data_IF_432930781545
#
_entry.id   IF_432930781545
#
_cell.length_a   1.000
_cell.length_b   1.000
_cell.length_c   1.000
_cell.angle_alpha   90.00
_cell.angle_beta   90.00
_cell.angle_gamma   90.00
#
_symmetry.space_group_name_H-M   'P 1'
#
loop_
_entity.id
_entity.type
_entity.pdbx_description
1 polymer ?
#
# COMPACT_ATOMS: atom_id res chain seq x y z
N UNK A 1 25.67 -18.41 -2.15
CA UNK A 1 25.40 -18.12 -0.72
C UNK A 1 25.27 -16.37 -0.84
N UNK A 2 23.48 -16.10 -1.18
CA UNK A 2 23.25 -15.23 -1.54
C UNK A 2 22.68 -14.23 -0.82
N UNK A 3 22.65 -13.02 -0.08
CA UNK A 3 22.65 -11.92 0.62
C UNK A 3 20.73 -11.91 0.89
N UNK A 4 20.96 -12.49 1.87
CA UNK A 4 19.61 -12.28 2.94
C UNK A 4 20.00 -10.73 3.26
N UNK A 5 19.55 -9.35 2.70
CA UNK A 5 19.98 -8.14 3.02
C UNK A 5 19.53 -7.75 4.94
N UNK A 6 19.93 -8.10 5.73
CA UNK A 6 19.83 -7.47 7.27
C UNK A 6 20.71 -6.24 7.13
N UNK A 7 20.74 -4.71 7.69
CA UNK A 7 21.40 -4.06 7.70
C UNK A 7 22.79 -4.58 8.64
N UNK A 8 23.72 -4.56 7.98
CA UNK A 8 24.99 -4.37 8.62
C UNK A 8 25.97 -3.19 7.91
N UNK A 9 26.52 -2.48 9.08
CA UNK A 9 26.97 -0.98 8.34
C UNK A 9 28.45 -1.23 8.03
N UNK A 10 29.11 -0.49 6.98
CA UNK A 10 30.32 0.01 6.89
C UNK A 10 31.26 -0.97 6.22
N UNK A 11 31.38 -1.11 4.96
CA UNK A 11 32.01 -1.44 3.89
C UNK A 11 31.82 -1.32 2.18
N UNK A 12 31.28 -1.63 2.15
CA UNK A 12 30.11 -1.84 0.49
C UNK A 12 29.96 -1.15 -0.05
N UNK A 13 30.20 0.31 0.03
CA UNK A 13 29.31 1.84 -0.54
C UNK A 13 30.27 2.19 -1.48
N UNK A 14 31.90 2.11 -1.64
CA UNK A 14 32.93 2.38 -1.74
C UNK A 14 33.25 1.56 -3.18
N UNK A 15 33.18 0.16 -3.14
CA UNK A 15 33.16 -0.42 -4.47
C UNK A 15 31.88 0.02 -5.03
N UNK A 16 30.94 0.11 -5.25
CA UNK A 16 29.61 0.28 -5.56
C UNK A 16 29.54 1.82 -6.46
N UNK A 17 30.06 2.77 -5.63
CA UNK A 17 30.00 4.07 -6.21
C UNK A 17 31.09 3.97 -7.57
N UNK A 18 32.41 3.61 -6.90
CA UNK A 18 33.32 2.76 -8.30
C UNK A 18 32.83 2.52 -9.11
N UNK A 19 32.06 1.56 -9.29
CA UNK A 19 31.70 0.68 -10.23
C UNK A 19 30.78 1.38 -11.31
N UNK A 20 30.06 2.24 -10.53
CA UNK A 20 28.83 3.38 -11.18
C UNK A 20 29.47 4.19 -12.13
N UNK A 21 30.68 5.11 -11.48
CA UNK A 21 30.92 6.01 -12.24
C UNK A 21 31.75 5.79 -13.42
N UNK A 22 32.52 4.64 -13.33
CA UNK A 22 32.97 3.64 -14.64
C UNK A 22 31.50 3.55 -15.65
N UNK A 23 30.49 3.21 -15.32
CA UNK A 23 29.24 2.76 -16.45
C UNK A 23 28.52 4.71 -16.81
N UNK A 24 28.53 5.40 -15.95
CA UNK A 24 28.12 6.46 -16.51
C UNK A 24 28.99 7.50 -17.63
N UNK A 25 30.28 7.18 -17.57
CA UNK A 25 31.13 7.96 -18.25
C UNK A 25 31.23 7.29 -20.10
N UNK A 26 30.68 5.87 -19.80
CA UNK A 26 30.34 5.26 -21.02
C UNK A 26 29.34 5.19 -21.59
N UNK A 27 27.73 5.69 -20.74
CA UNK A 27 26.94 6.32 -21.23
C UNK A 27 26.74 7.72 -21.82
N UNK A 28 27.14 8.67 -21.27
CA UNK A 28 27.67 9.81 -22.07
C UNK A 28 28.25 9.95 -23.14
N UNK A 29 29.12 8.79 -23.46
CA UNK A 29 29.86 8.99 -24.54
C UNK A 29 28.89 8.13 -25.85
N UNK A 30 28.01 7.44 -25.42
CA UNK A 30 26.72 7.00 -26.28
C UNK A 30 25.77 7.75 -26.74
N UNK A 31 25.34 8.51 -25.93
CA UNK A 31 24.28 9.69 -25.88
C UNK A 31 24.91 10.91 -27.01
N UNK A 32 25.90 10.98 -26.94
CA UNK A 32 26.36 12.35 -28.25
C UNK A 32 26.60 11.69 -29.44
N UNK A 33 25.51 10.61 -29.82
CA UNK A 33 25.39 10.76 -31.74
C UNK A 33 24.21 10.83 -31.98
N UNK A 34 23.99 12.46 -32.28
CA UNK A 34 22.55 13.30 -32.36
C UNK A 34 21.75 11.88 -33.99
N UNK A 35 20.39 11.71 -33.42
CA UNK A 35 19.61 12.02 -34.64
C UNK A 35 17.86 12.26 -34.44
N UNK A 36 17.48 13.27 -34.51
CA UNK A 36 16.10 13.59 -34.39
C UNK A 36 14.58 12.89 -34.56
N UNK A 37 13.91 12.34 -33.41
CA UNK A 37 12.67 11.73 -33.62
C UNK A 37 11.36 12.67 -33.26
N UNK A 38 10.45 13.07 -34.41
CA UNK A 38 9.47 14.06 -33.87
C UNK A 38 8.30 14.15 -32.91
N UNK A 39 8.04 15.13 -32.34
CA UNK A 39 6.91 15.66 -31.60
C UNK A 39 5.30 15.30 -31.55
N UNK A 40 4.87 14.93 -30.81
CA UNK A 40 3.67 14.55 -30.29
C UNK A 40 2.72 14.83 -29.25
N UNK A 41 1.49 15.38 -29.39
CA UNK A 41 1.17 16.58 -28.22
C UNK A 41 0.56 16.11 -26.90
N UNK A 42 0.60 16.78 -26.28
CA UNK A 42 0.09 16.68 -24.59
C UNK A 42 -1.48 17.26 -24.96
N UNK A 43 -2.53 15.87 -24.01
CA UNK A 43 -3.36 17.01 -23.61
C UNK A 43 -3.62 16.49 -22.35
N UNK A 44 -4.10 17.50 -21.69
CA UNK A 44 -3.59 17.28 -20.22
C UNK A 44 -5.88 17.37 -19.39
N UNK A 45 -6.09 16.49 -18.84
CA UNK A 45 -7.55 16.14 -18.26
C UNK A 45 -7.33 16.93 -16.69
N UNK A 46 -7.98 17.58 -16.22
CA UNK A 46 -7.97 18.50 -15.01
C UNK A 46 -8.21 17.63 -13.83
N UNK A 47 -8.19 17.69 -12.81
CA UNK A 47 -8.26 17.19 -11.63
C UNK A 47 -9.36 18.11 -10.63
N UNK A 48 -10.73 17.54 -10.44
CA UNK A 48 -11.54 18.12 -9.33
C UNK A 48 -12.21 17.13 -8.13
N UNK A 49 -11.63 18.08 -6.97
CA UNK A 49 -12.17 17.13 -6.23
C UNK A 49 -13.55 17.55 -5.42
N UNK A 50 -13.98 16.10 -4.71
CA UNK A 50 -15.52 16.56 -3.87
C UNK A 50 -15.86 17.44 -3.32
N UNK A 51 -17.00 17.79 -2.90
CA UNK A 51 -17.79 17.98 -2.07
C UNK A 51 -19.35 18.11 -2.40
N UNK A 52 -19.73 17.44 -1.28
CA UNK A 52 -21.05 16.45 -0.98
C UNK A 52 -22.58 17.85 -0.69
N UNK A 53 -23.92 17.51 -1.33
CA UNK A 53 -25.09 16.99 -0.26
C UNK A 53 -26.18 16.21 -1.23
N UNK A 54 -26.83 15.20 -1.20
CA UNK A 54 -28.14 14.86 -1.40
C UNK A 54 -28.94 14.68 -2.00
N UNK A 55 -30.01 14.10 -2.39
CA UNK A 55 -30.98 13.11 -2.06
C UNK A 55 -31.05 12.02 -2.40
N UNK A 56 -32.08 11.01 -1.45
CA UNK A 56 -32.10 9.91 -1.11
C UNK A 56 -33.44 9.92 -2.10
N UNK A 57 -33.74 8.48 -2.49
CA UNK A 57 -34.65 7.66 -2.72
C UNK A 57 -34.74 6.07 -2.52
N UNK A 58 -34.27 5.90 -1.38
CA UNK A 58 -35.01 4.11 -0.57
C UNK A 58 -36.19 3.92 -1.08
N UNK A 59 -36.66 2.39 -1.81
CA UNK A 59 -38.13 1.81 -1.74
C UNK A 59 -37.71 0.96 -0.88
N UNK A 60 -38.17 0.85 0.26
CA UNK A 60 -38.63 -0.42 1.16
C UNK A 60 -39.68 -1.72 0.78
N UNK A 61 -39.61 -2.55 0.39
CA UNK A 61 -41.29 -3.76 0.82
C UNK A 61 -40.89 -4.43 1.23
N UNK A 62 -41.37 -4.40 2.27
CA UNK A 62 -41.46 -5.05 3.39
C UNK A 62 -42.98 -5.35 3.59
N UNK A 63 -43.86 -6.50 3.14
CA UNK A 63 -44.32 -7.63 3.51
C UNK A 63 -45.99 -6.95 4.28
N UNK A 64 -46.67 -7.28 3.73
CA UNK A 64 -48.36 -7.77 4.14
C UNK A 64 -48.69 -9.46 4.10
N UNK A 65 -48.35 -10.18 4.88
CA UNK A 65 -49.60 -11.56 4.82
C UNK A 65 -50.48 -11.65 5.77
N UNK A 66 -51.66 -11.48 5.17
CA UNK A 66 -52.73 -12.01 6.09
C UNK A 66 -53.48 -12.94 5.38
N UNK A 67 -53.94 -14.02 6.09
CA UNK A 67 -54.21 -15.53 6.15
C UNK A 67 -56.00 -15.79 5.70
N UNK A 68 -56.25 -16.34 5.10
CA UNK A 68 -58.04 -16.09 4.16
C UNK A 68 -58.73 -16.69 5.25
N UNK A 69 -60.25 -16.45 5.08
CA UNK A 69 -61.42 -16.81 5.37
C UNK A 69 -62.36 -17.13 4.45
N UNK A 70 -63.05 -17.65 3.65
CA UNK A 70 -64.13 -18.40 3.19
C UNK A 70 -65.42 -17.37 2.68
N UNK A 71 -66.06 -18.13 1.88
CA UNK A 71 -67.59 -18.23 1.23
C UNK A 71 -68.38 -16.87 0.32
N UNK A 72 -68.24 -17.32 -1.06
CA UNK A 72 -69.45 -17.49 -1.30
C UNK A 72 -70.04 -16.61 -3.00
N UNK A 73 -70.00 -17.68 -3.71
CA UNK A 73 -70.96 -17.25 -5.38
C UNK A 73 -71.47 -16.05 -5.75
N UNK A 74 -71.25 -16.04 -7.03
CA UNK A 74 -72.03 -17.05 -8.21
C UNK A 74 -71.71 -17.08 -9.42
N UNK A 75 -71.93 -17.96 -10.24
CA UNK A 75 -72.07 -17.95 -11.74
C UNK A 75 -71.93 -17.15 -12.34
N UNK A 76 -71.04 -17.32 -13.85
CA UNK A 76 -71.40 -17.31 -15.25
C UNK A 76 -70.56 -17.89 -15.43
N UNK A 77 -70.49 -19.08 -16.66
CA UNK A 77 -70.19 -19.39 -17.39
C UNK A 77 -69.85 -18.91 -18.99
N UNK A 78 -68.37 -19.03 -19.60
CA UNK A 78 -68.02 -18.95 -20.82
C UNK A 78 -67.12 -19.60 -21.33
N UNK A 79 -66.78 -20.73 -21.57
CA UNK A 79 -65.98 -21.43 -22.84
C UNK A 79 -64.74 -21.03 -22.88
N UNK A 80 -63.60 -21.57 -21.91
CA UNK A 80 -62.71 -23.02 -22.81
C UNK A 80 -61.74 -22.14 -24.03
N UNK A 81 -60.78 -21.76 -23.82
CA UNK A 81 -59.43 -21.52 -24.26
C UNK A 81 -58.68 -22.27 -23.14
N UNK A 82 -58.56 -23.60 -23.13
CA UNK A 82 -57.19 -24.40 -22.48
C UNK A 82 -56.21 -23.83 -23.04
N UNK A 83 -55.11 -22.75 -22.43
CA UNK A 83 -53.99 -22.41 -23.00
C UNK A 83 -53.08 -23.48 -22.17
N UNK A 84 -52.04 -24.12 -22.84
CA UNK A 84 -51.02 -25.14 -22.21
C UNK A 84 -50.57 -24.83 -21.10
N UNK A 85 -51.03 -25.77 -19.84
CA UNK A 85 -50.46 -25.20 -18.58
C UNK A 85 -48.84 -25.37 -18.91
N UNK A 86 -48.16 -25.24 -18.77
CA UNK A 86 -46.58 -25.77 -18.78
C UNK A 86 -46.46 -26.07 -17.62
N UNK A 87 -46.40 -26.75 -16.93
CA UNK A 87 -46.25 -27.69 -15.75
C UNK A 87 -44.86 -27.26 -15.41
N UNK A 88 -44.85 -26.40 -13.93
CA UNK A 88 -43.84 -24.96 -13.27
C UNK A 88 -42.58 -26.57 -13.30
N UNK A 89 -41.49 -26.12 -13.86
CA UNK A 89 -40.48 -26.85 -13.29
C UNK A 89 -40.08 -26.59 -11.66
N UNK A 90 -40.17 -27.29 -11.02
CA UNK A 90 -39.80 -27.04 -9.69
C UNK A 90 -38.29 -27.86 -9.04
N UNK A 91 -37.56 -28.56 -9.90
CA UNK A 91 -36.63 -28.79 -9.47
C UNK A 91 -35.36 -28.87 -10.30
N UNK A 92 -34.80 -27.66 -9.86
CA UNK A 92 -33.54 -27.40 -11.08
C UNK A 92 -32.25 -27.78 -10.19
N UNK A 93 -32.14 -28.90 -9.46
CA UNK A 93 -31.26 -29.63 -8.88
C UNK A 93 -29.94 -29.77 -9.61
N UNK A 94 -30.52 -30.65 -11.09
CA UNK A 94 -29.36 -31.65 -11.94
C UNK A 94 -28.83 -30.65 -12.47
N UNK A 95 -29.40 -29.20 -12.60
CA UNK A 95 -28.88 -27.95 -13.76
C UNK A 95 -27.46 -27.16 -13.21
N UNK A 96 -26.66 -26.79 -13.66
CA UNK A 96 -25.31 -25.69 -13.82
C UNK A 96 -25.80 -24.65 -14.62
N UNK A 97 -26.35 -23.69 -14.07
CA UNK A 97 -26.85 -22.03 -14.33
C UNK A 97 -25.87 -21.52 -15.14
N UNK A 98 -24.38 -21.56 -14.89
CA UNK A 98 -23.27 -21.09 -15.26
C UNK A 98 -23.29 -21.66 -16.96
N UNK A 99 -24.08 -22.90 -17.44
CA UNK A 99 -23.88 -23.51 -18.65
C UNK A 99 -24.71 -22.53 -19.58
N UNK A 100 -25.82 -21.42 -19.11
CA UNK A 100 -26.97 -21.09 -19.89
C UNK A 100 -26.41 -19.64 -20.32
N UNK A 101 -25.30 -19.15 -20.07
CA UNK A 101 -24.32 -17.92 -20.15
C UNK A 101 -24.16 -17.98 -21.72
N UNK A 102 -24.47 -17.19 -22.81
CA UNK A 102 -24.53 -17.25 -23.70
C UNK A 102 -25.48 -17.97 -24.63
N UNK A 103 -26.51 -18.77 -24.05
CA UNK A 103 -27.57 -19.50 -24.70
C UNK A 103 -28.73 -18.77 -25.05
N UNK A 104 -29.42 -19.26 -25.78
CA UNK A 104 -30.94 -19.00 -26.84
C UNK A 104 -31.67 -18.90 -25.73
N UNK A 105 -32.51 -17.54 -25.77
CA UNK A 105 -34.44 -18.22 -25.69
C UNK A 105 -34.99 -19.40 -24.97
N UNK A 106 -34.31 -20.04 -26.69
CA UNK A 106 -35.22 -21.56 -25.94
C UNK A 106 -34.60 -22.44 -25.52
N UNK A 107 -32.93 -22.07 -25.16
CA UNK A 107 -32.61 -23.02 -24.46
C UNK A 107 -33.05 -22.83 -22.97
N UNK A 108 -33.43 -21.21 -22.70
CA UNK A 108 -33.65 -21.28 -21.20
C UNK A 108 -34.97 -21.90 -21.18
N UNK A 109 -36.02 -22.01 -21.88
CA UNK A 109 -37.56 -22.77 -22.13
C UNK A 109 -37.12 -23.98 -21.80
N UNK A 110 -36.54 -24.50 -22.82
CA UNK A 110 -36.17 -25.62 -22.58
C UNK A 110 -35.35 -26.42 -21.07
N UNK A 111 -34.68 -25.16 -20.66
CA UNK A 111 -33.91 -25.81 -19.02
C UNK A 111 -35.22 -25.57 -18.10
N UNK A 112 -36.46 -25.26 -18.74
CA UNK A 112 -37.77 -25.33 -17.38
C UNK A 112 -37.64 -23.63 -16.96
N UNK A 113 -37.45 -22.88 -17.40
CA UNK A 113 -37.80 -21.39 -16.80
C UNK A 113 -38.86 -21.07 -17.31
N UNK A 114 -39.73 -20.26 -17.00
CA UNK A 114 -40.96 -19.23 -17.07
C UNK A 114 -40.72 -18.13 -17.78
N UNK A 115 -40.92 -17.89 -19.14
CA UNK A 115 -40.88 -16.06 -19.09
C UNK A 115 -41.80 -15.25 -18.54
N UNK A 116 -40.87 -14.14 -17.90
CA UNK A 116 -41.85 -13.35 -17.08
C UNK A 116 -43.22 -12.31 -17.84
N UNK A 117 -43.95 -11.71 -17.43
CA UNK A 117 -44.49 -10.53 -17.53
C UNK A 117 -43.48 -9.66 -18.88
N UNK A 118 -42.27 -9.58 -18.28
CA UNK A 118 -41.66 -8.23 -18.59
C UNK A 118 -40.94 -9.39 -19.63
N UNK A 119 -40.45 -9.03 -21.13
CA UNK A 119 -40.28 -9.82 -22.10
C UNK A 119 -38.58 -10.33 -21.86
N UNK A 120 -38.06 -9.48 -21.38
CA UNK A 120 -36.84 -9.77 -21.27
C UNK A 120 -36.26 -10.97 -19.87
N UNK A 121 -37.41 -11.22 -19.23
CA UNK A 121 -37.38 -11.55 -17.60
C UNK A 121 -37.56 -13.47 -18.03
N UNK A 122 -36.95 -14.30 -16.91
CA UNK A 122 -37.48 -15.34 -16.96
C UNK A 122 -37.56 -15.67 -15.18
N UNK A 123 -38.03 -16.76 -15.21
CA UNK A 123 -38.65 -17.28 -13.75
C UNK A 123 -38.69 -18.35 -13.39
N UNK A 124 -38.13 -18.78 -12.30
CA UNK A 124 -38.71 -20.40 -11.75
C UNK A 124 -38.45 -20.34 -9.91
N UNK A 125 -38.98 -21.87 -9.39
CA UNK A 125 -38.87 -21.70 -8.02
C UNK A 125 -39.78 -20.58 -7.31
N UNK A 126 -40.71 -20.13 -7.84
CA UNK A 126 -41.79 -19.52 -7.03
C UNK A 126 -40.90 -17.92 -7.10
N UNK A 127 -40.60 -17.66 -8.38
CA UNK A 127 -39.51 -16.17 -8.48
C UNK A 127 -37.98 -16.38 -7.74
N UNK A 128 -37.88 -17.79 -6.89
CA UNK A 128 -36.58 -17.34 -6.48
C UNK A 128 -35.72 -17.60 -7.46
N UNK A 129 -35.48 -17.87 -8.02
CA UNK A 129 -34.96 -17.92 -9.38
C UNK A 129 -35.25 -17.01 -10.62
N UNK A 130 -34.20 -15.95 -11.04
CA UNK A 130 -34.39 -14.89 -12.02
C UNK A 130 -33.27 -15.01 -12.98
N UNK A 131 -33.64 -14.85 -14.20
CA UNK A 131 -32.31 -14.38 -15.09
C UNK A 131 -33.16 -13.26 -16.23
N UNK A 132 -32.29 -12.21 -15.99
CA UNK A 132 -32.50 -11.05 -16.86
C UNK A 132 -31.50 -11.31 -18.25
N UNK A 133 -32.35 -10.64 -19.80
CA UNK A 133 -31.78 -10.93 -20.93
C UNK A 133 -31.58 -9.47 -21.13
N UNK A 134 -30.05 -9.23 -21.92
CA UNK A 134 -29.98 -7.92 -22.29
C UNK A 134 -29.47 -8.01 -23.46
N UNK A 135 -30.35 -7.56 -24.62
CA UNK A 135 -29.53 -7.55 -26.23
C UNK A 135 -30.05 -9.15 -26.55
N UNK A 136 -30.74 -9.95 -25.79
CA UNK A 136 -31.04 -11.17 -25.76
C UNK A 136 -29.86 -12.38 -25.41
N UNK A 137 -28.73 -12.07 -24.83
CA UNK A 137 -28.27 -12.88 -23.59
C UNK A 137 -28.48 -12.31 -22.18
N UNK A 138 -27.65 -13.80 -21.53
CA UNK A 138 -27.88 -13.50 -20.32
C UNK A 138 -27.17 -12.65 -19.47
N UNK A 139 -28.16 -11.25 -19.31
CA UNK A 139 -27.16 -10.13 -18.00
C UNK A 139 -27.10 -10.42 -16.67
N UNK A 140 -27.58 -11.02 -15.99
CA UNK A 140 -28.04 -11.43 -14.73
C UNK A 140 -28.25 -12.71 -14.26
N UNK A 141 -28.44 -12.90 -13.79
CA UNK A 141 -28.50 -14.82 -12.81
C UNK A 141 -28.76 -14.67 -11.20
N UNK A 142 -30.26 -14.51 -11.01
CA UNK A 142 -29.99 -14.68 -9.21
C UNK A 142 -30.33 -16.17 -8.70
N UNK A 143 -30.14 -16.84 -7.87
CA UNK A 143 -30.17 -17.92 -7.34
C UNK A 143 -30.41 -17.78 -5.38
N UNK A 144 -32.08 -17.91 -4.87
CA UNK A 144 -32.02 -18.00 -3.92
C UNK A 144 -32.67 -19.77 -3.71
N UNK A 145 -33.60 -19.43 -2.38
CA UNK A 145 -34.37 -20.41 -2.10
C UNK A 145 -33.79 -21.82 -1.74
N UNK A 146 -34.71 -22.86 -1.69
CA UNK A 146 -34.08 -24.56 -0.83
C UNK A 146 -33.17 -25.17 -1.70
N UNK A 147 -32.11 -26.04 -0.97
CA UNK A 147 -30.91 -26.42 -1.56
C UNK A 147 -31.16 -27.43 -2.24
N UNK A 148 -32.04 -28.10 -1.62
CA UNK A 148 -32.22 -29.64 -2.90
C UNK A 148 -33.11 -29.38 -3.95
N UNK A 149 -33.49 -28.24 -3.96
CA UNK A 149 -34.17 -27.99 -6.15
C UNK A 149 -33.52 -26.79 -6.77
N UNK A 150 -32.78 -25.90 -6.01
CA UNK A 150 -32.06 -24.68 -6.40
C UNK A 150 -31.15 -25.40 -7.66
N UNK A 151 -30.66 -24.76 -8.68
CA UNK A 151 -30.04 -25.13 -9.40
C UNK A 151 -28.37 -24.92 -8.98
N UNK A 152 -26.86 -25.68 -9.15
CA UNK A 152 -25.87 -24.96 -9.03
C UNK A 152 -25.55 -23.53 -9.83
N UNK A 153 -24.77 -22.91 -9.63
CA UNK A 153 -23.68 -21.60 -10.70
C UNK A 153 -22.15 -21.57 -10.24
N UNK A 154 -21.31 -22.57 -11.24
CA UNK A 154 -20.37 -22.52 -11.55
C UNK A 154 -19.64 -24.03 -10.34
N UNK A 155 -20.94 -24.48 -10.07
CA UNK A 155 -20.15 -25.52 -9.19
C UNK A 155 -21.12 -25.38 -7.81
N UNK A 156 -20.95 -24.26 -7.63
CA UNK A 156 -21.62 -23.79 -6.28
C UNK A 156 -22.73 -23.49 -5.70
N UNK A 157 -23.29 -24.47 -4.73
CA UNK A 157 -25.08 -24.37 -4.87
C UNK A 157 -25.18 -23.71 -3.26
N UNK A 158 -26.53 -23.47 -3.49
CA UNK A 158 -27.03 -22.64 -2.08
C UNK A 158 -26.96 -24.21 -0.79
N UNK A 159 -26.51 -23.32 0.39
CA UNK A 159 -25.76 -24.61 1.65
C UNK A 159 -24.51 -24.77 1.56
N UNK A 160 -23.88 -24.48 0.45
CA UNK A 160 -22.06 -24.80 0.28
C UNK A 160 -21.41 -23.75 1.31
N UNK A 161 -20.66 -24.07 1.77
CA UNK A 161 -19.89 -23.73 2.75
C UNK A 161 -18.93 -22.23 2.06
N UNK A 162 -19.23 -20.98 2.77
CA UNK A 162 -18.57 -19.84 2.76
C UNK A 162 -17.18 -20.05 1.70
N UNK A 163 -16.23 -20.65 2.63
CA UNK A 163 -14.82 -21.14 1.77
C UNK A 163 -14.85 -22.17 0.90
N UNK A 164 -15.81 -23.27 0.59
CA UNK A 164 -15.50 -24.07 -0.01
C UNK A 164 -15.98 -23.27 -1.69
N UNK A 165 -17.10 -22.79 -1.75
CA UNK A 165 -17.90 -21.64 -2.34
C UNK A 165 -17.00 -20.69 -3.06
N UNK A 166 -16.36 -19.99 -1.86
CA UNK A 166 -15.06 -19.12 -2.73
C UNK A 166 -13.77 -19.65 -3.59
N UNK A 167 -13.26 -20.91 -2.81
CA UNK A 167 -12.31 -21.83 -3.57
C UNK A 167 -12.91 -22.13 -4.76
N UNK A 168 -13.96 -22.65 -4.77
CA UNK A 168 -14.57 -22.98 -5.97
C UNK A 168 -14.71 -21.67 -7.27
N UNK A 169 -15.38 -20.82 -6.59
CA UNK A 169 -15.32 -19.39 -7.67
C UNK A 169 -14.18 -18.70 -8.80
N UNK A 170 -13.21 -18.57 -7.47
CA UNK A 170 -11.83 -18.54 -7.71
C UNK A 170 -11.28 -18.85 -8.71
N UNK A 171 -11.17 -19.76 -9.48
CA UNK A 171 -10.67 -21.20 -10.18
C UNK A 171 -11.36 -20.58 -11.28
N UNK A 172 -12.50 -19.89 -11.38
CA UNK A 172 -13.20 -19.00 -13.04
C UNK A 172 -13.34 -17.69 -13.01
N UNK A 173 -13.30 -16.84 -11.32
CA UNK A 173 -13.14 -15.46 -11.69
C UNK A 173 -12.29 -15.40 -10.14
N UNK A 174 -10.96 -15.00 -11.03
CA UNK A 174 -9.78 -14.96 -10.18
C UNK A 174 -9.57 -13.71 -9.01
N UNK A 175 -10.33 -12.41 -9.90
CA UNK A 175 -10.53 -11.08 -8.96
C UNK A 175 -11.14 -11.07 -7.69
N UNK A 176 -10.79 -11.34 -6.56
CA UNK A 176 -11.24 -11.45 -5.46
C UNK A 176 -11.78 -9.60 -4.31
N UNK A 177 -13.15 -9.63 -4.18
CA UNK A 177 -13.11 -8.07 -3.83
C UNK A 177 -14.63 -8.70 -2.50
N UNK A 178 -13.84 -10.26 -1.70
CA UNK A 178 -14.75 -10.67 -1.06
C UNK A 178 -15.09 -9.31 0.40
N UNK A 179 -15.81 -9.83 1.53
CA UNK A 179 -15.94 -8.88 2.94
C UNK A 179 -16.61 -10.01 3.31
N UNK A 180 -16.63 -9.48 4.96
CA UNK A 180 -16.55 -10.48 6.17
C UNK A 180 -17.89 -11.28 5.84
N UNK A 181 -19.02 -11.02 4.93
CA UNK A 181 -20.42 -11.45 4.88
C UNK A 181 -20.78 -11.87 3.31
N UNK A 182 -20.13 -11.05 2.74
CA UNK A 182 -20.39 -11.68 0.95
C UNK A 182 -19.04 -11.99 0.61
N UNK A 183 -19.02 -13.23 -0.34
CA UNK A 183 -18.01 -13.44 -1.69
C UNK A 183 -18.46 -13.06 -2.36
N UNK A 184 -17.23 -12.13 -3.42
CA UNK A 184 -17.64 -10.77 -4.32
C UNK A 184 -16.54 -11.28 -5.13
N UNK A 185 -16.61 -12.15 -6.17
CA UNK A 185 -15.51 -12.74 -7.23
C UNK A 185 -16.09 -11.90 -8.46
N UNK A 186 -14.65 -11.80 -9.38
CA UNK A 186 -14.76 -11.34 -10.97
C UNK A 186 -13.93 -11.88 -11.60
N UNK A 187 -13.85 -12.24 -12.88
CA UNK A 187 -12.96 -12.16 -14.33
C UNK A 187 -13.12 -10.49 -14.60
N UNK A 188 -11.98 -10.04 -14.86
CA UNK A 188 -12.71 -8.62 -15.52
C UNK A 188 -11.92 -8.83 -17.34
N UNK A 189 -11.46 -9.55 -17.48
CA UNK A 189 -11.70 -9.95 -18.84
C UNK A 189 -12.93 -10.26 -19.78
N UNK A 190 -13.76 -11.09 -19.18
CA UNK A 190 -14.62 -11.70 -19.33
C UNK A 190 -16.09 -10.12 -18.77
N UNK A 191 -15.87 -9.48 -18.03
CA UNK A 191 -16.68 -8.56 -17.16
C UNK A 191 -17.59 -8.90 -16.99
N UNK A 192 -17.10 -10.28 -16.54
CA UNK A 192 -18.21 -11.30 -15.39
C UNK A 192 -18.12 -10.74 -13.62
N UNK A 193 -18.84 -11.28 -12.95
CA UNK A 193 -18.90 -10.79 -11.35
C UNK A 193 -20.24 -11.64 -10.79
N UNK A 194 -19.86 -12.45 -9.97
CA UNK A 194 -20.85 -13.05 -8.89
C UNK A 194 -19.94 -12.90 -7.77
N UNK A 195 -21.41 -13.07 -6.82
CA UNK A 195 -21.48 -12.41 -5.80
C UNK A 195 -22.09 -13.70 -5.16
N UNK A 196 -22.02 -14.23 -3.83
CA UNK A 196 -22.90 -14.73 -2.84
C UNK A 196 -22.83 -14.33 -1.26
N UNK A 197 -24.04 -14.19 -0.86
CA UNK A 197 -24.39 -13.68 0.51
C UNK A 197 -24.62 -15.26 1.29
N UNK A 198 -23.96 -14.81 2.40
CA UNK A 198 -23.69 -15.67 3.28
C UNK A 198 -24.88 -15.42 4.56
N UNK A 199 -24.89 -16.69 5.07
CA UNK A 199 -25.50 -17.04 5.81
C UNK A 199 -25.56 -17.96 7.25
N UNK A 200 -24.70 -17.63 8.17
CA UNK A 200 -24.59 -18.93 9.23
C UNK A 200 -23.25 -19.90 8.37
N UNK A 201 -22.35 -18.82 7.74
CA UNK A 201 -21.09 -19.79 7.15
C UNK A 201 -21.36 -20.11 5.86
N UNK A 202 -22.48 -20.35 5.58
CA UNK A 202 -23.33 -20.98 4.30
C UNK A 202 -23.66 -20.18 2.92
N UNK A 203 -23.65 -20.42 1.89
CA UNK A 203 -24.33 -19.46 0.73
C UNK A 203 -25.35 -19.26 0.66
N UNK A 204 -26.21 -18.30 1.42
CA UNK A 204 -28.06 -18.23 1.06
C UNK A 204 -28.46 -17.79 -0.58
N UNK A 205 -27.28 -16.95 -1.30
CA UNK A 205 -27.90 -16.64 -2.16
C UNK A 205 -27.10 -16.36 -3.24
N UNK A 206 -26.77 -16.62 -4.47
CA UNK A 206 -25.61 -16.11 -5.85
C UNK A 206 -26.25 -15.47 -6.70
N UNK A 207 -25.77 -14.74 -6.70
CA UNK A 207 -25.68 -13.54 -7.45
C UNK A 207 -24.93 -13.52 -8.71
N UNK A 208 -25.40 -13.46 -10.36
CA UNK A 208 -23.94 -13.32 -11.66
C UNK A 208 -24.50 -12.00 -12.28
N UNK A 209 -23.45 -11.23 -12.84
CA UNK A 209 -24.22 -10.54 -13.40
C UNK A 209 -22.82 -9.85 -14.63
N UNK A 210 -23.33 -9.41 -16.11
CA UNK A 210 -22.00 -8.80 -16.74
C UNK A 210 -21.71 -7.17 -15.72
N UNK A 211 -20.62 -7.24 -15.80
CA UNK A 211 -20.09 -5.70 -15.11
C UNK A 211 -19.85 -4.57 -16.47
N UNK A 212 -20.54 -3.65 -16.12
CA UNK A 212 -20.26 -2.43 -16.98
C UNK A 212 -18.85 -1.97 -16.75
N UNK A 213 -18.64 -1.01 -17.90
CA UNK A 213 -17.19 -0.64 -17.51
C UNK A 213 -16.76 0.23 -16.19
N UNK A 214 -17.68 0.87 -16.09
CA UNK A 214 -17.74 1.70 -14.86
C UNK A 214 -17.81 0.72 -13.33
N UNK A 215 -18.29 -0.42 -13.45
CA UNK A 215 -18.15 -1.56 -12.72
C UNK A 215 -16.25 -2.15 -12.21
N UNK A 216 -16.20 -2.72 -13.36
CA UNK A 216 -14.64 -2.78 -14.00
C UNK A 216 -13.82 -1.85 -13.61
N UNK A 217 -14.05 -0.56 -13.72
CA UNK A 217 -12.83 0.37 -13.06
C UNK A 217 -12.86 0.94 -11.55
N UNK A 218 -14.24 0.27 -10.58
CA UNK A 218 -13.97 0.19 -9.60
C UNK A 218 -13.83 -1.27 -8.80
N UNK A 219 -13.84 -1.99 -9.63
CA UNK A 219 -13.18 -3.15 -9.52
C UNK A 219 -11.96 -3.18 -9.01
N UNK A 220 -11.43 -2.94 -10.30
CA UNK A 220 -9.80 -2.29 -10.28
C UNK A 220 -9.32 -1.87 -9.36
N UNK A 221 -10.01 -0.30 -9.10
CA UNK A 221 -9.62 0.66 -8.01
C UNK A 221 -9.52 -0.71 -6.61
N UNK A 222 -10.25 -1.06 -6.45
CA UNK A 222 -10.34 -1.80 -4.99
C UNK A 222 -9.27 -2.78 -4.84
N UNK A 223 -8.86 -3.69 -5.95
CA UNK A 223 -7.48 -4.61 -6.24
C UNK A 223 -6.68 -3.96 -5.81
N UNK A 224 -5.96 -2.53 -6.76
CA UNK A 224 -4.75 -1.76 -6.67
C UNK A 224 -4.99 -1.28 -4.99
N UNK A 225 -6.03 -1.02 -4.24
CA UNK A 225 -5.78 -0.30 -3.07
C UNK A 225 -5.33 -1.21 -2.00
N UNK A 226 -5.37 -3.16 -2.38
CA UNK A 226 -4.48 -3.67 -1.76
C UNK A 226 -2.80 -3.87 -1.63
N UNK A 227 -2.64 -3.24 -2.67
CA UNK A 227 -1.00 -2.80 -3.03
C UNK A 227 -0.38 -1.28 -2.72
N UNK A 228 0.72 -1.18 -2.30
CA UNK A 228 0.98 -0.27 -1.73
C UNK A 228 1.72 0.46 -3.30
N UNK A 229 2.07 -0.34 -4.11
CA UNK A 229 2.86 0.46 -5.39
C UNK A 229 1.92 -0.29 -6.24
N UNK A 230 1.07 -0.34 -6.83
CA UNK A 230 -0.40 -1.53 -7.44
C UNK A 230 0.79 -1.48 -8.91
N UNK A 231 1.12 -0.17 -9.59
CA UNK A 231 1.64 -0.02 -11.16
C UNK A 231 3.27 -0.40 -10.85
N UNK A 232 3.52 -1.20 -10.15
CA UNK A 232 5.11 -1.31 -9.93
C UNK A 232 5.43 -2.40 -10.91
N UNK A 233 4.68 -3.62 -11.75
CA UNK A 233 4.72 -4.21 -12.29
C UNK A 233 4.86 -3.57 -13.85
N UNK A 234 4.25 -2.42 -13.78
CA UNK A 234 3.55 -2.10 -15.09
C UNK A 234 4.61 -0.71 -15.28
N UNK A 235 4.96 0.27 -14.81
CA UNK A 235 5.91 1.33 -14.74
C UNK A 235 6.66 1.52 -14.14
N UNK A 236 7.40 2.55 -14.31
CA UNK A 236 8.84 2.75 -13.50
C UNK A 236 7.88 3.85 -12.65
N UNK A 237 7.83 3.39 -11.14
CA UNK A 237 7.59 4.40 -10.36
C UNK A 237 8.60 5.92 -10.04
N UNK A 238 7.75 7.24 -10.01
CA UNK A 238 8.41 8.14 -9.84
C UNK A 238 9.32 8.65 -8.34
N UNK A 239 10.46 9.66 -8.08
CA UNK A 239 10.87 9.73 -6.67
C UNK A 239 9.59 10.48 -5.84
N UNK A 240 8.59 10.87 -6.22
CA UNK A 240 7.20 11.51 -5.93
C UNK A 240 6.84 10.67 -5.15
N UNK A 241 6.44 9.69 -5.95
CA UNK A 241 5.53 8.59 -5.74
C UNK A 241 6.02 7.75 -4.57
N UNK A 242 7.36 7.26 -4.56
CA UNK A 242 7.86 6.24 -3.73
C UNK A 242 8.15 7.41 -2.25
N UNK A 243 8.39 8.56 -2.42
CA UNK A 243 8.71 9.02 -1.05
C UNK A 243 7.00 9.80 -0.52
N UNK A 244 6.23 9.27 -1.17
CA UNK A 244 4.45 9.82 -0.69
C UNK A 244 4.23 9.10 0.36
N UNK A 245 4.69 7.44 0.32
CA UNK A 245 4.57 6.83 1.70
C UNK A 245 5.13 6.51 2.74
N UNK A 246 5.51 6.17 3.70
CA UNK A 246 6.18 5.80 5.04
C UNK A 246 7.53 5.20 4.55
N UNK A 247 8.45 5.66 5.26
CA UNK A 247 9.41 4.55 5.40
C UNK A 247 9.19 2.71 5.27
N UNK A 248 8.50 2.47 6.23
CA UNK A 248 8.44 1.20 6.70
C UNK A 248 7.58 0.64 5.45
N UNK A 249 6.15 1.58 4.74
CA UNK A 249 5.40 1.56 3.58
C UNK A 249 6.79 0.89 2.46
N UNK A 250 7.40 2.03 1.95
CA UNK A 250 8.72 1.48 1.38
C UNK A 250 9.13 0.02 1.14
N UNK A 251 9.79 -0.59 2.38
CA UNK A 251 10.35 -1.40 2.57
C UNK A 251 9.01 -2.26 2.00
N UNK A 252 8.10 -2.50 2.70
CA UNK A 252 6.57 -3.40 2.45
C UNK A 252 6.58 -3.39 1.02
N UNK A 253 6.31 -2.10 0.57
CA UNK A 253 5.87 -2.00 -1.42
C UNK A 253 7.39 -2.24 -2.02
N UNK A 254 8.20 -2.41 -1.82
CA UNK A 254 9.44 -3.50 -2.37
C UNK A 254 9.30 -4.57 -2.35
N UNK A 255 8.83 -5.24 -1.01
CA UNK A 255 8.75 -6.80 -1.04
C UNK A 255 7.69 -7.19 -1.41
N UNK A 256 6.57 -6.44 -1.59
CA UNK A 256 4.97 -6.44 -2.61
C UNK A 256 5.73 -6.89 -3.78
N UNK A 257 6.67 -6.54 -4.92
CA UNK A 257 7.57 -6.73 -5.79
C UNK A 257 7.77 -8.36 -5.72
N UNK A 258 8.30 -8.90 -4.44
CA UNK A 258 9.33 -10.55 -4.63
C UNK A 258 7.25 -11.06 -4.28
N UNK A 259 6.82 -10.56 -3.26
CA UNK A 259 5.40 -11.15 -2.96
C UNK A 259 4.73 -11.69 -4.42
N UNK A 260 4.70 -10.99 -5.32
CA UNK A 260 3.49 -10.98 -6.50
C UNK A 260 4.25 -12.08 -7.31
N UNK A 261 5.40 -12.96 -6.80
CA UNK A 261 6.40 -13.55 -7.76
C UNK A 261 6.87 -14.92 -6.47
N UNK A 262 5.51 -14.89 -5.60
CA UNK A 262 5.72 -16.46 -4.68
C UNK A 262 6.86 -16.46 -3.52
N UNK A 263 7.21 -15.02 -3.37
CA UNK A 263 8.33 -15.26 -2.00
C UNK A 263 8.06 -15.48 -0.84
N UNK A 264 8.52 -16.55 -0.56
CA UNK A 264 8.47 -16.69 1.01
C UNK A 264 8.96 -15.87 2.27
N UNK A 265 8.32 -15.27 2.84
CA UNK A 265 9.08 -14.35 4.21
C UNK A 265 8.68 -15.10 5.18
N UNK A 266 10.04 -14.96 5.81
CA UNK A 266 10.18 -15.81 7.42
C UNK A 266 10.64 -14.61 8.36
N UNK A 267 10.40 -13.40 8.09
CA UNK A 267 11.12 -12.35 8.90
C UNK A 267 10.33 -11.61 9.43
N UNK A 268 9.59 -11.04 10.50
CA UNK A 268 8.88 -10.28 10.84
C UNK A 268 9.59 -8.33 10.22
N UNK A 269 8.50 -7.21 9.78
CA UNK A 269 7.08 -7.36 9.47
C UNK A 269 6.36 -8.35 8.63
N UNK A 270 7.19 -8.07 7.86
CA UNK A 270 7.18 -8.92 6.21
C UNK A 270 6.08 -9.83 6.26
N UNK A 271 6.55 -11.05 6.89
CA UNK A 271 5.75 -12.48 7.60
C UNK A 271 4.44 -11.96 7.64
N UNK A 272 4.44 -11.54 8.84
CA UNK A 272 2.83 -11.20 9.12
C UNK A 272 1.89 -10.29 8.33
N UNK A 273 2.40 -9.52 7.60
CA UNK A 273 2.27 -8.48 6.75
C UNK A 273 1.58 -8.89 5.48
N UNK A 274 2.58 -9.93 4.80
CA UNK A 274 2.05 -10.81 3.22
C UNK A 274 1.44 -11.98 3.83
N UNK A 275 1.38 -12.46 4.59
CA UNK A 275 0.64 -13.38 5.36
C UNK A 275 -1.35 -13.07 5.38
N UNK A 276 -1.34 -11.74 5.62
CA UNK A 276 -2.61 -11.20 5.65
C UNK A 276 -2.89 -10.42 4.16
N UNK A 277 -2.50 -10.38 2.98
CA UNK A 277 -2.25 -9.78 1.86
C UNK A 277 -3.66 -11.03 1.57
N UNK A 278 -5.09 -11.41 0.92
CA UNK A 278 -5.53 -12.07 -0.12
C UNK A 278 -5.04 -12.66 -1.48
N UNK A 279 -4.29 -11.63 -2.16
CA UNK A 279 -3.60 -12.26 -3.59
C UNK A 279 -2.19 -13.20 -3.38
N UNK A 280 -1.48 -12.82 -1.95
CA UNK A 280 -0.44 -13.08 -1.73
C UNK A 280 -0.12 -14.72 -1.38
N UNK A 281 0.25 -15.98 -2.36
CA UNK A 281 1.00 -16.98 -2.13
C UNK A 281 1.85 -17.16 -2.03
N UNK A 282 2.77 -17.44 -0.70
CA UNK A 282 4.31 -17.88 -0.98
C UNK A 282 4.91 -18.85 -1.36
N UNK A 283 5.30 -19.35 -2.43
CA UNK A 283 5.14 -20.61 -3.10
C UNK A 283 7.09 -20.96 -3.35
N UNK A 284 7.80 -20.34 -3.40
CA UNK A 284 9.23 -19.79 -3.71
C UNK A 284 10.18 -19.55 -2.76
N UNK A 285 10.60 -20.75 -1.71
CA UNK A 285 11.73 -20.32 -0.90
C UNK A 285 12.86 -19.63 -1.27
N UNK A 286 13.41 -18.69 -0.40
CA UNK A 286 14.37 -17.74 -0.31
C UNK A 286 15.69 -17.86 -0.93
N UNK A 287 16.13 -19.42 -1.45
CA UNK A 287 17.34 -19.63 -1.72
C UNK A 287 17.12 -20.50 -2.68
N UNK A 288 16.05 -20.29 -3.41
CA UNK A 288 15.30 -20.52 -4.45
C UNK A 288 15.08 -19.30 -5.90
N UNK A 289 14.28 -18.01 -4.61
CA UNK A 289 13.93 -17.39 -5.53
C UNK A 289 15.24 -16.62 -5.87
N UNK A 290 15.40 -16.46 -7.57
CA UNK A 290 16.17 -15.80 -8.84
C UNK A 290 15.70 -14.38 -9.20
N UNK A 291 15.42 -13.62 -8.67
CA UNK A 291 15.02 -12.16 -8.88
C UNK A 291 15.28 -11.74 -10.10
N UNK A 292 16.87 -11.99 -10.63
CA UNK A 292 17.09 -11.52 -11.74
C UNK A 292 16.15 -12.39 -13.09
N UNK A 293 15.81 -13.37 -12.64
CA UNK A 293 15.49 -13.99 -14.15
C UNK A 293 13.53 -13.95 -13.65
N UNK A 294 12.80 -13.61 -12.79
CA UNK A 294 11.70 -13.63 -12.46
C UNK A 294 10.81 -12.06 -12.71
N UNK A 295 11.86 -11.30 -12.44
CA UNK A 295 11.52 -9.75 -12.76
C UNK A 295 11.74 -8.96 -13.85
N UNK A 296 10.71 -8.47 -14.59
CA UNK A 296 10.70 -7.48 -15.25
C UNK A 296 11.90 -6.18 -15.08
N UNK A 297 11.53 -5.55 -16.50
CA UNK A 297 12.44 -4.37 -16.49
C UNK A 297 11.93 -3.10 -15.75
N UNK A 298 10.69 -2.75 -15.45
CA UNK A 298 10.18 -2.24 -14.25
C UNK A 298 10.11 -2.88 -12.91
N UNK A 299 10.08 -4.03 -12.67
CA UNK A 299 9.86 -4.40 -11.48
C UNK A 299 11.77 -4.18 -10.95
N UNK A 300 12.56 -4.64 -11.97
CA UNK A 300 14.12 -4.61 -10.99
C UNK A 300 14.47 -2.99 -11.12
N UNK A 301 14.35 -1.79 -12.10
CA UNK A 301 14.16 -0.46 -11.39
C UNK A 301 13.36 -0.17 -10.38
N UNK A 302 12.29 -0.79 -10.30
CA UNK A 302 11.69 0.09 -9.00
C UNK A 302 12.15 -0.12 -7.44
N UNK A 303 12.58 -1.61 -7.34
CA UNK A 303 13.16 -2.55 -6.35
C UNK A 303 14.52 -1.34 -6.21
N UNK A 304 15.71 -0.97 -7.26
CA UNK A 304 16.34 -0.47 -7.18
C UNK A 304 16.55 0.98 -6.66
N UNK A 305 15.44 1.72 -7.13
CA UNK A 305 14.99 3.31 -6.76
C UNK A 305 14.57 3.26 -5.27
N UNK A 306 13.49 2.29 -4.82
CA UNK A 306 12.85 2.85 -3.45
C UNK A 306 14.12 2.48 -2.67
N UNK A 307 14.88 1.06 -3.14
CA UNK A 307 15.93 1.03 -2.08
C UNK A 307 16.77 2.05 -1.92
N UNK A 308 17.19 2.75 -2.76
CA UNK A 308 18.18 3.73 -2.88
C UNK A 308 17.62 4.86 -2.27
N UNK A 309 16.19 5.12 -2.30
CA UNK A 309 15.39 5.82 -1.63
C UNK A 309 15.55 5.42 0.13
N UNK A 310 15.33 4.74 0.17
CA UNK A 310 15.32 4.41 1.75
C UNK A 310 16.48 4.37 2.30
N UNK A 311 17.93 4.23 1.55
CA UNK A 311 19.26 3.96 2.50
C UNK A 311 19.44 5.81 2.55
N UNK A 312 18.56 6.39 1.98
CA UNK A 312 19.17 7.80 1.91
C UNK A 312 18.33 8.60 2.97
N UNK A 313 17.27 7.79 3.01
CA UNK A 313 16.06 8.25 4.12
C UNK A 313 16.72 7.76 5.52
N UNK A 314 17.46 6.85 5.90
CA UNK A 314 17.71 6.56 6.69
C UNK A 314 19.27 6.71 7.46
N UNK A 315 20.34 7.05 6.32
CA UNK A 315 21.37 7.75 6.47
C UNK A 315 21.21 9.15 6.78
N UNK A 316 19.94 9.70 6.28
CA UNK A 316 20.03 11.02 6.63
C UNK A 316 19.70 11.25 8.30
N UNK A 317 19.10 10.40 8.98
CA UNK A 317 18.47 9.99 10.16
C UNK A 317 19.40 9.36 10.95
N UNK A 318 20.60 8.55 10.53
CA UNK A 318 21.86 8.76 11.59
C UNK A 318 22.33 9.24 11.64
N UNK A 319 22.67 10.13 10.24
CA UNK A 319 24.13 10.86 10.65
C UNK A 319 22.94 12.72 10.96
N UNK A 320 22.07 12.58 11.37
CA UNK A 320 21.22 13.87 12.17
C UNK A 320 21.31 13.26 14.02
N UNK A 321 21.12 11.92 14.15
CA UNK A 321 21.32 11.26 15.18
C UNK A 321 22.74 11.83 15.71
N UNK A 322 23.44 11.31 14.91
CA UNK A 322 25.00 11.43 15.61
C UNK A 322 25.46 12.97 15.61
N UNK A 323 24.78 13.71 14.78
CA UNK A 323 25.02 15.13 15.05
C UNK A 323 24.71 16.07 16.59
N UNK A 324 23.96 14.80 16.68
CA UNK A 324 23.07 15.48 17.87
C UNK A 324 23.36 15.20 19.34
N UNK A 325 23.86 13.97 18.77
CA UNK A 325 24.99 13.08 19.87
C UNK A 325 26.49 14.16 20.06
N UNK A 326 26.75 14.73 19.30
CA UNK A 326 27.97 15.17 19.55
C UNK A 326 28.01 16.71 20.26
N UNK A 327 26.52 17.16 19.68
CA UNK A 327 26.46 18.78 20.06
C UNK A 327 25.74 18.19 21.72
N UNK A 328 24.95 17.40 22.17
CA UNK A 328 24.77 16.53 23.56
C UNK A 328 26.39 16.50 24.38
N UNK A 329 26.97 15.50 23.78
CA UNK A 329 28.16 15.06 24.59
C UNK A 329 29.37 16.74 24.95
N UNK A 330 28.88 17.86 24.35
CA UNK A 330 29.97 18.89 24.07
C UNK A 330 29.05 19.53 25.33
N UNK A 331 27.95 19.28 25.29
CA UNK A 331 27.01 20.46 26.36
C UNK A 331 27.39 19.83 27.66
N UNK A 332 27.32 18.67 27.90
CA UNK A 332 27.80 17.41 28.96
C UNK A 332 28.48 17.73 29.47
N UNK A 333 29.95 17.91 29.00
CA UNK A 333 30.86 18.54 29.03
C UNK A 333 30.88 19.33 29.83
N UNK A 334 30.57 20.86 29.31
CA UNK A 334 30.79 22.12 29.27
C UNK A 334 30.24 22.36 30.54
N UNK A 335 28.43 22.71 30.58
CA UNK A 335 28.05 23.12 31.63
C UNK A 335 27.94 22.60 33.09
N UNK A 336 27.95 23.11 33.90
CA UNK A 336 28.15 22.87 35.59
C UNK A 336 29.78 23.11 35.67
N UNK A 337 30.69 23.44 34.78
CA UNK A 337 32.22 23.56 34.65
C UNK A 337 32.96 24.73 34.21
N UNK A 338 34.09 25.21 35.15
CA UNK A 338 34.82 26.44 35.10
C UNK A 338 36.02 26.05 34.37
N UNK A 339 36.80 27.16 33.80
CA UNK A 339 37.59 26.66 33.01
C UNK A 339 38.30 27.99 32.91
N UNK A 340 40.06 27.67 33.75
CA UNK A 340 41.15 28.67 33.71
C UNK A 340 41.60 28.69 31.99
N UNK A 341 41.76 29.80 31.90
CA UNK A 341 42.56 30.28 30.66
C UNK A 341 43.56 30.64 30.83
N UNK A 342 44.38 29.83 29.44
CA UNK A 342 46.20 29.29 29.94
C UNK A 342 46.96 30.53 30.34
N UNK A 343 47.82 31.14 30.55
CA UNK A 343 48.52 32.29 30.65
C UNK A 343 47.79 33.36 30.98
N UNK A 344 46.32 33.53 30.90
CA UNK A 344 45.23 34.92 31.30
C UNK A 344 45.10 34.25 32.68
N UNK A 345 45.02 35.46 33.67
CA UNK A 345 43.81 35.31 34.61
C UNK A 345 42.68 35.34 34.76
N UNK A 346 42.14 35.57 33.72
CA UNK A 346 40.83 34.82 33.18
C UNK A 346 39.53 33.83 33.24
N UNK A 347 38.82 33.25 34.01
CA UNK A 347 38.18 32.11 33.86
C UNK A 347 37.13 32.32 32.92
N UNK A 348 36.42 31.42 32.36
CA UNK A 348 34.88 30.87 31.76
C UNK A 348 34.02 29.75 32.58
N UNK A 349 32.99 30.32 32.92
CA UNK A 349 32.07 29.31 33.45
C UNK A 349 30.96 29.05 32.75
N UNK A 350 30.62 27.83 32.32
CA UNK A 350 29.60 27.46 31.31
C UNK A 350 28.21 27.20 32.50
N UNK A 351 27.74 28.37 33.34
CA UNK A 351 26.46 27.41 34.26
C UNK A 351 25.46 27.10 33.85
N UNK A 352 24.86 27.58 32.76
CA UNK A 352 23.46 26.75 31.98
C UNK A 352 23.90 26.16 30.30
N UNK A 353 22.90 25.24 29.63
CA UNK A 353 23.02 25.12 28.27
C UNK A 353 23.15 26.59 27.48
N UNK A 354 22.95 27.58 28.16
CA UNK A 354 22.64 29.11 27.00
C UNK A 354 23.66 30.56 27.67
N UNK A 355 24.00 30.05 28.93
CA UNK A 355 24.80 31.06 29.95
C UNK A 355 26.13 31.02 30.17
N UNK A 356 26.92 31.59 29.67
CA UNK A 356 28.38 31.65 29.85
C UNK A 356 28.60 33.07 30.90
N UNK A 357 29.65 32.84 31.52
CA UNK A 357 30.22 33.88 32.59
C UNK A 357 31.65 34.03 32.66
N UNK A 358 31.83 35.13 32.12
CA UNK A 358 33.32 35.26 31.77
C UNK A 358 33.70 35.95 33.08
N UNK A 359 34.52 35.69 34.18
CA UNK A 359 35.87 36.25 34.51
C UNK A 359 36.55 36.56 35.25
N UNK A 360 36.85 37.96 35.09
CA UNK A 360 37.95 38.32 35.10
C UNK A 360 38.91 38.76 36.07
N UNK A 361 38.34 38.38 37.70
CA UNK A 361 39.24 38.19 38.92
C UNK A 361 39.16 40.06 39.12
N UNK A 362 39.62 39.85 40.11
CA UNK A 362 39.93 41.79 41.12
C UNK A 362 39.06 42.40 41.18
N UNK A 363 38.89 43.69 40.83
CA UNK A 363 37.66 44.82 40.93
C UNK A 363 37.03 45.20 40.00
N UNK A 364 36.76 43.96 38.56
CA UNK A 364 36.11 43.74 37.81
C UNK A 364 35.02 43.37 37.56
N UNK A 365 34.28 43.50 36.82
CA UNK A 365 32.30 42.93 37.07
C UNK A 365 32.27 41.90 36.46
N UNK A 366 32.06 40.55 36.66
CA UNK A 366 31.92 39.69 35.61
C UNK A 366 30.79 39.90 34.64
N UNK A 367 31.39 39.36 33.11
CA UNK A 367 30.23 39.41 32.64
C UNK A 367 29.30 38.53 31.96
N UNK A 368 27.90 38.51 31.84
CA UNK A 368 27.43 37.27 31.38
C UNK A 368 26.81 37.62 29.93
N UNK A 369 27.24 36.13 29.38
CA UNK A 369 26.65 36.13 27.58
C UNK A 369 25.89 34.91 27.49
N UNK A 370 25.46 34.98 26.38
CA UNK A 370 25.14 33.62 25.61
C UNK A 370 25.97 33.26 24.90
N UNK A 371 25.72 31.46 24.82
CA UNK A 371 26.24 30.79 24.04
C UNK A 371 25.71 29.72 23.06
N UNK A 372 25.77 29.07 22.40
CA UNK A 372 25.45 27.67 21.51
C UNK A 372 26.14 27.35 20.96
N UNK A 373 25.62 26.00 20.86
CA UNK A 373 26.96 24.68 20.40
C UNK A 373 26.38 24.09 18.87
N UNK A 374 27.18 23.68 17.97
CA UNK A 374 26.62 23.03 16.61
C UNK A 374 27.53 22.34 16.10
N UNK A 375 27.47 21.18 15.54
CA UNK A 375 28.37 20.40 15.21
C UNK A 375 28.11 20.11 13.74
N UNK A 376 28.98 19.78 12.66
CA UNK A 376 29.42 19.30 11.42
C UNK A 376 30.03 18.88 11.35
N UNK A 377 29.70 18.12 9.68
CA UNK A 377 30.58 16.93 9.71
C UNK A 377 31.50 17.21 8.69
N UNK A 378 32.79 17.69 8.82
CA UNK A 378 33.68 18.40 7.69
C UNK A 378 34.86 17.59 7.25
N UNK A 379 35.56 17.51 6.13
CA UNK A 379 36.83 17.16 5.71
C UNK A 379 38.09 17.87 7.12
N UNK A 380 38.16 16.75 7.99
CA UNK A 380 39.48 16.85 9.13
C UNK A 380 40.87 16.68 8.18
N UNK A 381 41.90 16.85 8.58
CA UNK A 381 43.30 16.43 8.12
C UNK A 381 43.60 14.84 7.32
N UNK A 382 43.89 15.30 6.14
CA UNK A 382 44.19 14.20 5.14
C UNK A 382 43.01 13.08 4.91
N UNK A 383 41.76 14.20 4.54
CA UNK A 383 40.46 13.80 3.59
C UNK A 383 39.70 13.04 4.30
N UNK A 384 39.82 12.71 5.89
CA UNK A 384 39.17 12.03 6.84
C UNK A 384 38.05 12.83 7.24
N UNK A 385 36.71 12.73 6.71
CA UNK A 385 35.71 13.32 7.78
C UNK A 385 35.43 12.92 8.85
N UNK A 386 35.24 13.54 9.60
CA UNK A 386 34.67 13.86 11.15
C UNK A 386 33.77 14.34 12.16
N UNK A 387 33.00 14.68 12.89
CA UNK A 387 32.34 15.33 13.48
C UNK A 387 33.14 16.63 14.03
N UNK A 388 32.90 17.80 13.44
CA UNK A 388 33.57 18.95 14.51
C UNK A 388 32.62 19.47 15.09
N UNK A 389 33.19 20.13 16.58
CA UNK A 389 31.85 20.64 17.22
C UNK A 389 31.87 22.41 17.42
N UNK A 390 31.22 23.00 17.20
CA UNK A 390 31.77 24.76 17.77
C UNK A 390 30.87 25.01 18.56
N UNK A 391 31.36 26.06 19.15
CA UNK A 391 30.91 27.15 20.27
C UNK A 391 30.86 28.14 19.39
N UNK A 392 29.71 28.91 19.96
CA UNK A 392 29.51 30.52 19.45
C UNK A 392 29.01 30.84 20.50
N UNK A 393 29.95 32.16 21.10
CA UNK A 393 30.04 32.61 22.03
C UNK A 393 29.53 34.25 21.32
N UNK A 394 28.81 35.21 21.90
CA UNK A 394 28.66 36.37 21.24
C UNK A 394 28.86 36.83 19.92
N UNK A 395 28.24 35.08 19.11
CA UNK A 395 27.95 35.66 17.70
C UNK A 395 29.54 34.86 17.06
N UNK A 396 30.34 34.91 17.60
CA UNK A 396 31.83 34.65 17.46
C UNK A 396 31.75 33.04 18.04
N UNK A 397 32.10 32.22 16.33
CA UNK A 397 32.48 30.63 16.31
C UNK A 397 33.86 30.53 16.86
N UNK A 398 33.87 29.73 17.69
CA UNK A 398 35.24 28.70 17.73
C UNK A 398 34.86 27.34 17.93
N UNK A 399 36.10 26.77 16.79
CA UNK A 399 36.07 24.97 17.42
C UNK A 399 36.63 24.74 18.40
N UNK A 400 35.56 24.08 18.94
CA UNK A 400 35.64 23.28 20.56
C UNK A 400 36.64 21.49 20.81
N UNK A 401 37.48 21.65 21.00
CA UNK A 401 38.17 20.65 21.61
C UNK A 401 37.73 20.15 22.95
N UNK A 402 37.41 19.53 23.22
CA UNK A 402 37.29 18.66 24.85
C UNK A 402 38.44 17.48 25.21
N UNK A 403 39.27 17.31 25.78
CA UNK A 403 40.14 16.57 26.01
C UNK A 403 39.84 15.61 27.42
N UNK A 404 40.12 14.44 27.56
CA UNK A 404 39.87 13.31 28.70
C UNK A 404 40.23 13.80 30.14
N UNK A 405 41.27 14.84 30.35
CA UNK A 405 41.65 15.38 31.24
C UNK A 405 40.67 16.65 31.63
N UNK A 406 39.56 16.74 30.95
CA UNK A 406 38.86 18.12 31.40
C UNK A 406 39.30 19.27 31.08
N UNK A 407 40.36 19.55 30.66
CA UNK A 407 40.57 20.80 29.75
C UNK A 407 39.94 20.50 28.26
N UNK A 408 40.11 22.10 27.64
CA UNK A 408 39.49 22.23 26.62
C UNK A 408 40.38 23.37 25.35
N UNK A 409 40.06 23.33 24.35
CA UNK A 409 40.45 24.53 23.42
C UNK A 409 39.47 24.57 22.23
N UNK A 410 39.69 26.24 22.48
CA UNK A 410 38.58 27.19 21.54
C UNK A 410 39.22 27.98 20.64
N UNK A 411 39.30 27.59 19.15
CA UNK A 411 40.26 27.85 18.62
C UNK A 411 39.38 28.66 17.65
N UNK A 412 39.65 30.04 17.03
CA UNK A 412 39.08 30.76 16.38
C UNK A 412 39.79 32.11 16.68
N UNK A 413 38.80 33.23 15.97
CA UNK A 413 39.48 34.42 15.32
C UNK A 413 38.79 35.55 16.50
N UNK A 414 38.60 34.90 17.78
CA UNK A 414 37.95 36.37 18.74
C UNK A 414 38.64 35.76 20.50
N UNK A 415 37.99 36.84 21.24
CA UNK A 415 38.93 36.88 22.60
C UNK A 415 38.92 35.65 23.52
N UNK A 416 38.07 34.66 22.80
CA UNK A 416 38.01 33.37 23.76
C UNK A 416 38.77 32.56 22.68
N UNK A 417 39.37 32.93 22.09
CA UNK A 417 40.52 31.89 21.78
C UNK A 417 41.61 31.08 22.83
N UNK A 418 42.14 30.39 22.90
CA UNK A 418 42.75 29.55 24.16
C UNK A 418 42.86 28.03 24.35
N UNK A 419 43.94 28.06 24.77
CA UNK A 419 43.81 26.50 25.84
C UNK A 419 43.07 26.96 27.45
N UNK A 420 42.47 25.95 27.85
CA UNK A 420 41.24 26.52 28.84
C UNK A 420 41.45 25.39 29.65
N UNK A 421 42.31 25.18 31.56
CA UNK A 421 42.35 23.99 32.09
C UNK A 421 41.09 24.10 33.28
N UNK A 422 40.20 22.65 33.11
CA UNK A 422 39.44 22.81 34.41
C UNK A 422 39.90 23.07 35.29
N UNK A 423 38.69 23.91 36.37
CA UNK A 423 38.46 24.49 37.64
C UNK A 423 37.93 23.41 38.40
N UNK A 424 39.02 22.46 39.23
CA UNK A 424 38.06 21.30 40.50
C UNK A 424 37.46 22.26 41.36
#
# INVERSE_FOLDING_TARGET
>A
MELIYTPKAGNDLLRIKERIEEYFDDEEKRMNHNTPLPKEQSKSIPVYRKWWFWLITVIVIAGIAVAGFLLSASKDQKEDQTAPVTEQVKDFSDQDFKDLIGKSEEDLENAGLIKSEDADEYTGLDENLKIVLKDGKVDQIHIAGEPDVTPAFAGVRIGTGGEDAKSTLLAIYPDDTSAEEMIKVSNLDTKESVECDLSDGTVSAIRYFVMTDEQVSEVESKLQEAYIFPDSADKYLSEDEIRSVSVDDMALGRNEIFARHGYIFNEEPFKTYFADQSWYEGTVPSDQFHADQVFNDFEKKNVELIRQIEDEINGAAAAQTEQQNAVNDAYDFLVGHSYNCRGYQTSISFETRDTLVVIYGGEIEDRYTSYSISSRYEVYRDDQKEWLTFVTIDGVEYYLRCFTDGSMNLAGNGEFDGWYDLIS
#
